data_IF_806018254780
#
_entry.id   IF_806018254780
#
_cell.length_a   1.000
_cell.length_b   1.000
_cell.length_c   1.000
_cell.angle_alpha   90.00
_cell.angle_beta   90.00
_cell.angle_gamma   90.00
#
_symmetry.space_group_name_H-M   'P 1'
#
loop_
_entity.id
_entity.type
_entity.pdbx_description
1 polymer ?
#
# COMPACT_ATOMS: atom_id res chain seq x y z
N UNK A 1 1.77 -37.62 26.05
CA UNK A 1 0.89 -36.79 25.96
C UNK A 1 -0.41 -37.09 26.47
N UNK A 2 -1.50 -36.42 27.36
CA UNK A 2 -2.56 -37.24 27.22
C UNK A 2 -3.52 -36.50 26.52
N UNK A 3 -5.00 -37.53 25.95
CA UNK A 3 -5.70 -37.38 25.53
C UNK A 3 -6.63 -36.39 25.97
N UNK A 4 -7.43 -35.09 25.12
CA UNK A 4 -8.08 -34.53 26.20
C UNK A 4 -9.53 -34.92 25.96
N UNK A 5 -9.66 -35.93 24.90
CA UNK A 5 -11.28 -36.63 25.07
C UNK A 5 -11.34 -37.65 25.61
N UNK A 6 -10.41 -38.48 25.99
CA UNK A 6 -10.57 -40.18 26.52
C UNK A 6 -9.57 -40.73 27.52
N UNK A 7 -8.61 -38.98 27.50
CA UNK A 7 -7.54 -39.86 28.70
C UNK A 7 -6.49 -40.44 28.73
N UNK A 8 -6.40 -41.21 27.40
CA UNK A 8 -5.64 -42.37 27.51
C UNK A 8 -4.34 -41.53 27.03
N UNK A 9 -3.05 -42.48 27.67
CA UNK A 9 -1.61 -41.40 27.26
C UNK A 9 -1.22 -42.06 25.83
N UNK A 10 -1.27 -40.67 24.77
CA UNK A 10 -0.64 -41.17 23.80
C UNK A 10 0.48 -40.88 23.65
N UNK A 11 1.51 -41.75 22.56
CA UNK A 11 3.17 -41.51 22.31
C UNK A 11 3.14 -40.16 22.11
N UNK A 12 4.41 -39.53 22.22
CA UNK A 12 4.75 -38.32 21.40
C UNK A 12 5.25 -38.09 20.08
N UNK A 13 4.92 -37.03 19.92
CA UNK A 13 4.08 -36.94 18.49
C UNK A 13 3.29 -37.77 17.68
N UNK A 14 2.24 -38.67 18.36
CA UNK A 14 1.45 -38.94 17.91
C UNK A 14 0.32 -38.28 17.43
N UNK A 15 -0.19 -38.55 15.83
CA UNK A 15 -1.14 -37.25 15.04
C UNK A 15 -2.12 -37.50 15.52
N UNK A 16 -2.66 -38.57 15.78
CA UNK A 16 -4.11 -38.98 16.17
C UNK A 16 -3.84 -39.98 17.68
N UNK A 17 -4.89 -40.39 18.66
CA UNK A 17 -5.01 -41.06 19.39
C UNK A 17 -5.84 -42.78 18.80
N UNK A 18 -4.78 -43.14 19.64
CA UNK A 18 -5.02 -44.70 19.09
C UNK A 18 -6.02 -45.58 19.57
N UNK A 19 -6.59 -45.06 20.44
CA UNK A 19 -8.20 -45.47 21.33
C UNK A 19 -9.43 -45.38 21.41
N UNK A 20 -9.41 -43.54 20.37
CA UNK A 20 -10.25 -42.89 20.18
C UNK A 20 -10.66 -42.42 18.86
N UNK A 21 -9.28 -42.15 18.10
CA UNK A 21 -9.15 -41.50 16.87
C UNK A 21 -8.84 -39.89 16.84
N UNK A 22 -9.09 -39.53 18.02
CA UNK A 22 -9.14 -37.76 18.27
C UNK A 22 -7.66 -37.51 18.05
N UNK A 23 -7.67 -36.29 16.71
CA UNK A 23 -6.20 -35.50 16.39
C UNK A 23 -5.45 -35.17 17.66
N UNK A 24 -4.45 -35.78 17.79
CA UNK A 24 -3.88 -34.81 18.68
C UNK A 24 -2.74 -33.78 18.70
N UNK A 25 -2.16 -33.66 16.92
CA UNK A 25 -1.51 -32.30 16.55
C UNK A 25 -2.50 -32.30 15.07
N UNK A 26 -3.28 -31.00 15.81
CA UNK A 26 -4.13 -29.65 15.06
C UNK A 26 -2.46 -29.34 14.67
N UNK A 27 -2.17 -29.44 13.09
CA UNK A 27 -1.26 -28.18 12.55
C UNK A 27 -1.93 -26.92 12.27
N UNK A 28 -1.16 -25.95 13.16
CA UNK A 28 -1.71 -24.65 13.29
C UNK A 28 -2.06 -24.44 12.32
N UNK A 29 -3.28 -23.95 11.93
CA UNK A 29 -3.68 -23.40 10.62
C UNK A 29 -2.89 -22.54 10.09
N UNK A 30 -2.25 -22.58 9.04
CA UNK A 30 -1.12 -21.77 8.49
C UNK A 30 -1.41 -20.55 8.41
N UNK A 31 -1.24 -19.47 9.17
CA UNK A 31 -1.00 -18.16 9.42
C UNK A 31 -2.15 -17.54 8.24
N UNK A 32 -3.26 -17.36 8.67
CA UNK A 32 -3.89 -16.64 7.78
C UNK A 32 -3.31 -15.68 7.48
N UNK A 33 -2.74 -15.72 6.47
CA UNK A 33 -2.24 -14.69 5.88
C UNK A 33 -3.30 -13.39 5.69
N UNK A 34 -3.37 -12.50 6.41
CA UNK A 34 -3.48 -11.16 6.52
C UNK A 34 -2.72 -10.83 5.53
N UNK A 35 -2.72 -10.32 4.04
CA UNK A 35 -2.39 -9.57 3.26
C UNK A 35 -3.42 -8.25 3.65
N UNK A 36 -2.80 -7.93 5.01
CA UNK A 36 -2.88 -6.68 5.18
C UNK A 36 -2.17 -5.96 4.30
N UNK A 37 -3.06 -5.49 3.05
CA UNK A 37 -2.77 -4.63 2.05
C UNK A 37 -2.39 -3.29 2.54
N UNK A 38 -1.28 -3.35 3.30
CA UNK A 38 -0.45 -2.02 3.30
C UNK A 38 -0.69 -1.22 2.37
N UNK A 39 -2.04 -0.34 2.30
CA UNK A 39 -1.93 0.63 0.97
C UNK A 39 -0.49 1.51 1.69
N UNK A 40 0.40 1.21 0.33
CA UNK A 40 1.62 1.96 0.52
C UNK A 40 1.31 2.90 -0.02
N UNK A 41 0.75 4.06 -0.21
CA UNK A 41 0.78 5.12 -1.12
C UNK A 41 2.50 5.81 -1.26
N UNK A 42 2.83 6.06 -2.15
CA UNK A 42 3.98 6.29 -2.44
C UNK A 42 3.84 7.78 -2.07
N UNK A 43 5.15 7.80 -1.01
CA UNK A 43 5.51 9.55 -0.45
C UNK A 43 5.42 10.35 -1.12
N UNK A 44 4.93 11.16 -0.39
CA UNK A 44 4.76 12.26 -1.15
C UNK A 44 6.22 13.10 -1.45
N UNK A 45 6.96 12.56 -1.19
CA UNK A 45 8.24 13.17 -1.48
C UNK A 45 8.28 13.20 -3.19
N UNK A 46 7.86 12.06 -4.10
CA UNK A 46 7.95 11.78 -5.45
C UNK A 46 7.21 13.47 -6.22
N UNK A 47 6.25 14.21 -5.44
CA UNK A 47 5.25 15.05 -6.09
C UNK A 47 5.80 16.66 -5.41
N UNK A 48 7.13 16.36 -4.23
CA UNK A 48 7.27 17.52 -3.33
C UNK A 48 7.29 18.80 -4.50
N UNK A 49 8.31 18.27 -5.55
CA UNK A 49 8.99 19.27 -6.60
C UNK A 49 7.99 19.94 -7.81
N UNK A 50 6.65 19.16 -7.94
CA UNK A 50 5.38 19.79 -8.58
C UNK A 50 4.81 20.42 -7.74
N UNK A 51 4.81 20.28 -6.39
CA UNK A 51 3.82 21.14 -5.31
C UNK A 51 4.74 22.40 -5.26
N UNK A 52 5.97 22.15 -4.95
CA UNK A 52 6.88 23.32 -4.95
C UNK A 52 6.34 24.55 -5.82
N UNK A 53 6.37 24.34 -7.24
CA UNK A 53 6.33 24.99 -8.41
C UNK A 53 5.09 26.00 -8.59
N UNK A 54 3.89 24.69 -8.49
CA UNK A 54 2.19 25.18 -8.21
C UNK A 54 1.78 26.36 -7.14
N UNK A 55 2.74 25.97 -6.20
CA UNK A 55 2.58 27.40 -4.90
C UNK A 55 3.52 28.23 -5.45
N UNK A 56 4.22 28.41 -6.06
CA UNK A 56 5.55 29.41 -6.34
C UNK A 56 4.60 30.47 -7.15
N UNK A 57 3.77 29.51 -8.73
CA UNK A 57 3.15 30.02 -9.71
C UNK A 57 1.60 30.56 -9.05
N UNK A 58 1.25 30.09 -8.10
CA UNK A 58 -0.36 30.42 -7.17
C UNK A 58 0.02 31.77 -6.49
N UNK A 59 1.26 31.91 -5.73
CA UNK A 59 1.76 33.02 -5.17
C UNK A 59 2.17 34.11 -5.92
N UNK A 60 2.71 33.92 -6.92
CA UNK A 60 3.20 34.76 -8.16
C UNK A 60 1.61 36.02 -8.72
N UNK A 61 1.00 34.74 -9.04
CA UNK A 61 -0.47 34.92 -9.61
C UNK A 61 -0.90 36.19 -8.88
N UNK A 62 -1.03 35.27 -7.61
CA UNK A 62 -2.07 36.28 -6.30
C UNK A 62 -1.38 37.42 -5.84
N UNK A 63 -0.20 37.97 -6.29
CA UNK A 63 0.76 39.09 -6.01
C UNK A 63 0.69 39.73 -7.12
N UNK A 64 0.36 39.54 -8.53
CA UNK A 64 -0.15 40.22 -9.71
C UNK A 64 -1.12 40.89 -9.18
N UNK A 65 -1.87 40.15 -8.95
CA UNK A 65 -3.53 40.41 -8.84
C UNK A 65 -3.74 41.55 -7.60
N UNK A 66 -3.11 41.35 -6.89
CA UNK A 66 -2.90 42.17 -5.75
C UNK A 66 -2.29 43.38 -5.25
N UNK A 67 -1.25 43.13 -6.13
CA UNK A 67 0.34 44.22 -5.72
C UNK A 67 0.44 45.67 -7.24
N UNK A 68 0.12 44.37 -8.07
CA UNK A 68 0.47 45.45 -9.47
C UNK A 68 -0.65 45.06 -10.83
N UNK A 69 -2.03 46.48 -10.48
CA UNK A 69 -2.86 46.22 -11.48
C UNK A 69 -2.41 46.46 -13.32
N UNK A 70 -1.25 46.12 -13.41
CA UNK A 70 -0.76 45.68 -14.92
C UNK A 70 -0.91 44.76 -15.34
N UNK A 71 -1.97 43.55 -15.24
CA UNK A 71 -2.88 42.79 -15.84
C UNK A 71 -3.38 41.65 -15.51
N UNK A 72 -5.11 41.55 -15.05
CA UNK A 72 -5.68 40.86 -14.37
C UNK A 72 -5.38 39.20 -15.05
N UNK A 73 -5.20 39.37 -16.10
CA UNK A 73 -5.29 38.21 -17.11
C UNK A 73 -3.88 37.05 -17.23
N UNK A 74 -2.83 38.60 -17.10
CA UNK A 74 -1.59 37.47 -16.62
C UNK A 74 -1.63 36.61 -15.03
N UNK A 75 -2.11 37.27 -14.29
CA UNK A 75 -2.74 36.75 -12.75
C UNK A 75 -3.37 35.63 -12.93
N UNK A 76 -4.53 36.07 -13.42
CA UNK A 76 -5.53 34.53 -13.55
C UNK A 76 -4.75 33.49 -14.54
N UNK A 77 -3.94 33.82 -15.44
CA UNK A 77 -3.17 32.72 -16.08
C UNK A 77 -2.23 31.69 -15.01
N UNK A 78 -1.60 32.43 -14.08
CA UNK A 78 -0.30 31.56 -14.01
C UNK A 78 -1.22 30.84 -12.62
N UNK A 79 -2.55 31.58 -11.92
CA UNK A 79 -3.74 30.38 -10.92
C UNK A 79 -3.73 29.42 -11.85
N UNK A 80 -4.23 29.30 -12.91
CA UNK A 80 -5.30 28.46 -14.05
C UNK A 80 -3.87 27.40 -14.09
N UNK A 81 -2.76 28.13 -14.45
CA UNK A 81 -1.39 26.59 -14.19
C UNK A 81 -0.93 26.40 -13.27
N UNK A 82 -0.79 26.70 -11.78
CA UNK A 82 -0.95 26.14 -10.78
C UNK A 82 -1.98 24.55 -10.93
N UNK A 83 -3.21 25.43 -10.92
CA UNK A 83 -4.52 24.51 -10.60
C UNK A 83 -4.17 22.95 -11.64
N UNK A 84 -3.61 23.38 -12.76
CA UNK A 84 -3.32 22.50 -13.82
C UNK A 84 -1.99 21.27 -13.33
N UNK A 85 -1.13 22.12 -12.65
CA UNK A 85 -0.06 20.96 -12.23
C UNK A 85 -0.71 20.39 -10.84
N UNK A 86 -1.28 20.57 -10.30
CA UNK A 86 -1.80 19.90 -8.95
C UNK A 86 -2.83 19.03 -9.45
N UNK A 87 -3.51 19.32 -10.40
CA UNK A 87 -4.84 18.23 -10.74
C UNK A 87 -3.96 17.19 -11.61
N UNK A 88 -3.22 17.11 -12.20
CA UNK A 88 -1.86 16.71 -13.07
C UNK A 88 -1.23 15.75 -12.26
N UNK A 89 -1.33 16.37 -11.22
CA UNK A 89 0.16 15.86 -10.09
C UNK A 89 -0.43 14.53 -9.20
N UNK A 90 -2.15 14.77 -9.17
CA UNK A 90 -3.50 14.36 -8.31
C UNK A 90 -3.34 13.14 -8.89
N UNK A 91 -3.83 13.39 -10.43
CA UNK A 91 -3.97 12.07 -11.47
C UNK A 91 -2.93 11.20 -11.03
N UNK A 92 -1.68 11.50 -11.44
CA UNK A 92 -0.41 10.75 -11.70
C UNK A 92 -0.45 10.21 -10.31
N UNK A 93 -0.85 10.66 -9.18
CA UNK A 93 -1.01 9.70 -7.91
C UNK A 93 -2.07 8.68 -7.99
N UNK A 94 -3.28 8.79 -8.79
CA UNK A 94 -4.40 7.95 -8.82
C UNK A 94 -4.10 7.01 -9.62
N UNK A 95 -3.28 7.23 -10.57
CA UNK A 95 -2.56 6.18 -11.64
C UNK A 95 -1.39 5.09 -11.42
N UNK A 96 -0.27 5.59 -10.50
CA UNK A 96 0.78 5.24 -9.80
C UNK A 96 0.40 4.39 -9.25
N UNK A 97 -1.00 3.86 -8.13
CA UNK A 97 -1.40 3.01 -7.32
C UNK A 97 -1.79 1.80 -7.93
N UNK A 98 -1.82 1.68 -9.37
CA UNK A 98 -2.06 0.18 -10.27
C UNK A 98 -1.40 -0.16 -11.07
N UNK A 99 -0.30 -0.53 -10.35
CA UNK A 99 1.15 -0.83 -11.66
C UNK A 99 1.98 -1.39 -10.83
N UNK A 100 2.08 -2.19 -9.48
CA UNK A 100 3.05 -2.91 -9.07
C UNK A 100 2.11 -4.61 -9.11
N UNK A 101 2.53 -4.88 -10.64
CA UNK A 101 2.64 -5.91 -11.43
C UNK A 101 2.87 -7.02 -10.28
N UNK A 102 2.19 -8.00 -9.89
CA UNK A 102 2.21 -9.35 -9.07
C UNK A 102 3.31 -10.52 -9.96
N UNK A 103 3.63 -9.54 -11.51
CA UNK A 103 4.95 -10.74 -12.07
C UNK A 103 6.31 -10.95 -11.12
N UNK A 104 6.77 -10.14 -10.28
CA UNK A 104 7.59 -9.85 -9.37
C UNK A 104 7.43 -10.98 -8.42
N UNK A 105 6.33 -10.97 -7.80
CA UNK A 105 6.27 -11.27 -6.76
C UNK A 105 6.19 -13.13 -6.85
N UNK A 106 5.73 -13.60 -8.50
CA UNK A 106 5.16 -15.25 -8.91
C UNK A 106 6.76 -15.40 -8.97
N UNK A 107 7.37 -14.41 -9.62
CA UNK A 107 8.49 -15.15 -9.68
C UNK A 107 9.39 -16.07 -8.29
N UNK A 108 9.82 -15.12 -7.46
CA UNK A 108 10.00 -15.12 -6.13
C UNK A 108 9.88 -16.62 -5.22
N UNK A 109 8.08 -16.37 -5.22
CA UNK A 109 7.74 -17.74 -4.28
C UNK A 109 7.98 -18.93 -5.52
N UNK A 110 8.47 -19.43 -6.84
CA UNK A 110 8.77 -20.42 -7.43
C UNK A 110 9.93 -20.97 -6.99
N UNK A 111 11.06 -20.23 -5.85
CA UNK A 111 12.36 -20.11 -5.84
C UNK A 111 12.65 -21.02 -4.64
N UNK A 112 11.42 -20.70 -3.50
CA UNK A 112 11.64 -21.13 -2.13
C UNK A 112 10.80 -22.22 -1.93
N UNK A 113 10.00 -22.53 -2.97
CA UNK A 113 9.27 -23.92 -2.81
C UNK A 113 9.84 -25.47 -2.45
N UNK A 114 10.98 -25.40 -2.71
CA UNK A 114 11.98 -25.91 -3.22
C UNK A 114 13.20 -26.59 -1.91
N UNK A 115 12.72 -26.91 -0.43
CA UNK A 115 13.25 -27.67 0.92
C UNK A 115 12.47 -27.92 1.80
#
# INVERSE_FOLDING_TARGET
>A
MRCPQCGFEAAPGATFCSRCGMRLLSPRPAAQREYALVRILPSWWHFLREIIVAVGLACGGLFILFASFVDFRIGLGLIAAAISIITMAALHRRFTSWSLTSDRLIERQGLLASR
#
